data_IF_597275046378
#
_entry.id   IF_597275046378
#
_cell.length_a   1.000
_cell.length_b   1.000
_cell.length_c   1.000
_cell.angle_alpha   90.00
_cell.angle_beta   90.00
_cell.angle_gamma   90.00
#
_symmetry.space_group_name_H-M   'P 1'
#
loop_
_entity.id
_entity.type
_entity.pdbx_description
1 polymer ?
#
# COMPACT_ATOMS: atom_id res chain seq x y z
N UNK A 1 22.63 -33.36 -0.73
CA UNK A 1 21.87 -32.35 0.08
C UNK A 1 21.10 -31.39 -0.29
N UNK A 2 22.14 -31.05 -1.19
CA UNK A 2 22.32 -29.34 -2.04
C UNK A 2 21.50 -28.82 -2.44
N UNK A 3 20.34 -29.86 -3.40
CA UNK A 3 19.50 -29.52 -3.92
C UNK A 3 18.07 -29.14 -3.02
N UNK A 4 18.16 -29.93 -2.22
CA UNK A 4 17.23 -29.73 -0.93
C UNK A 4 17.65 -28.08 -0.45
N UNK A 5 18.27 -27.80 -0.09
CA UNK A 5 18.91 -26.54 0.48
C UNK A 5 18.52 -25.36 -0.62
N UNK A 6 18.67 -25.38 -1.94
CA UNK A 6 18.04 -24.53 -3.12
C UNK A 6 16.79 -24.84 -3.96
N UNK A 7 16.05 -25.90 -3.25
CA UNK A 7 15.14 -25.82 -3.14
C UNK A 7 14.02 -25.02 -2.12
N UNK A 8 14.75 -24.80 -0.84
CA UNK A 8 14.47 -24.07 -0.05
C UNK A 8 14.40 -22.74 -0.63
N UNK A 9 15.63 -22.45 -0.44
CA UNK A 9 15.62 -20.79 -1.31
C UNK A 9 14.82 -20.51 -2.55
N UNK A 10 15.04 -21.43 -3.30
CA UNK A 10 13.76 -21.29 -4.64
C UNK A 10 12.37 -20.94 -4.57
N UNK A 11 11.88 -21.87 -2.94
CA UNK A 11 10.71 -21.33 -2.16
C UNK A 11 10.33 -20.36 -1.69
N UNK A 12 11.65 -19.75 -0.93
CA UNK A 12 11.48 -18.36 -0.45
C UNK A 12 11.45 -17.40 -1.17
N UNK A 13 12.32 -17.64 -2.12
CA UNK A 13 11.95 -16.25 -3.43
C UNK A 13 10.49 -16.58 -4.04
N UNK A 14 9.57 -17.80 -4.41
CA UNK A 14 8.64 -17.87 -4.80
C UNK A 14 7.46 -17.46 -4.00
N UNK A 15 7.53 -17.72 -2.12
CA UNK A 15 6.82 -16.75 -1.71
C UNK A 15 6.95 -15.21 -1.79
N UNK A 16 8.05 -14.74 -1.71
CA UNK A 16 7.92 -13.19 -1.50
C UNK A 16 7.84 -12.78 -3.25
N UNK A 17 7.86 -13.41 -4.18
CA UNK A 17 7.64 -12.84 -5.21
C UNK A 17 6.11 -13.14 -5.68
N UNK A 18 5.25 -13.59 -4.96
CA UNK A 18 4.25 -13.96 -4.88
C UNK A 18 3.05 -13.02 -3.67
N UNK A 19 3.63 -12.52 -2.77
CA UNK A 19 3.72 -11.02 -2.23
C UNK A 19 3.84 -9.87 -2.89
N UNK A 20 4.73 -10.19 -3.42
CA UNK A 20 4.75 -9.04 -4.46
C UNK A 20 3.98 -8.66 -5.60
N UNK A 21 3.73 -9.91 -6.22
CA UNK A 21 2.40 -9.72 -7.00
C UNK A 21 1.20 -9.82 -6.54
N UNK A 22 0.46 -10.33 -5.31
CA UNK A 22 -0.58 -9.87 -4.76
C UNK A 22 -0.76 -8.07 -4.24
N UNK A 23 0.16 -7.85 -3.83
CA UNK A 23 0.47 -6.30 -3.36
C UNK A 23 0.01 -5.67 -4.53
N UNK A 24 1.15 -5.55 -6.19
CA UNK A 24 1.17 -4.87 -7.35
C UNK A 24 -0.14 -4.98 -7.85
N UNK A 25 -0.44 -6.21 -8.28
CA UNK A 25 -0.97 -6.68 -9.12
C UNK A 25 -2.30 -6.95 -9.60
N UNK A 26 -2.31 -7.63 -8.06
CA UNK A 26 -3.78 -8.12 -7.38
C UNK A 26 -4.74 -8.13 -6.25
N UNK A 27 -4.80 -6.35 -6.06
CA UNK A 27 -4.91 -6.25 -4.50
C UNK A 27 -6.70 -6.86 -4.15
N UNK A 28 -7.20 -7.66 -4.81
CA UNK A 28 -8.42 -8.01 -4.88
C UNK A 28 -8.56 -9.26 -3.33
N UNK A 29 -7.05 -10.07 -3.42
CA UNK A 29 -7.22 -11.15 -2.40
C UNK A 29 -6.07 -11.11 -1.49
N UNK A 30 -6.83 -11.39 0.26
CA UNK A 30 -6.09 -12.01 1.27
C UNK A 30 -4.70 -11.66 1.59
N UNK A 31 -4.82 -10.85 2.69
CA UNK A 31 -3.38 -11.09 4.06
C UNK A 31 -2.27 -11.65 3.30
N UNK A 32 -1.55 -10.99 2.72
CA UNK A 32 -0.18 -10.89 2.57
C UNK A 32 1.00 -10.54 3.51
N UNK A 33 1.98 -11.25 3.44
CA UNK A 33 2.94 -10.43 4.68
C UNK A 33 3.31 -8.95 4.44
N UNK A 34 3.37 -8.48 3.22
CA UNK A 34 2.84 -6.75 3.22
C UNK A 34 2.46 -6.17 4.38
N UNK A 35 1.29 -6.77 3.71
CA UNK A 35 -0.16 -5.88 5.09
C UNK A 35 0.30 -6.59 6.83
N UNK A 36 0.80 -7.27 6.63
CA UNK A 36 1.50 -7.87 8.21
C UNK A 36 2.25 -6.77 8.75
N UNK A 37 3.22 -6.52 7.92
CA UNK A 37 4.43 -5.84 8.31
C UNK A 37 3.48 -4.51 7.98
N UNK A 38 2.65 -3.61 7.71
CA UNK A 38 1.99 -2.30 7.57
C UNK A 38 0.69 -2.46 8.83
N UNK A 39 0.21 -3.54 9.04
CA UNK A 39 -0.44 -3.60 10.52
C UNK A 39 -0.07 -3.76 11.23
N UNK A 40 1.16 -4.63 11.51
CA UNK A 40 2.38 -4.64 12.98
C UNK A 40 2.79 -2.71 12.91
N UNK A 41 3.17 -2.00 12.08
CA UNK A 41 4.17 -0.56 11.78
C UNK A 41 2.50 -0.02 12.38
N UNK A 42 1.41 -0.20 11.77
CA UNK A 42 0.63 0.98 12.22
C UNK A 42 0.05 0.67 13.88
N UNK A 43 -0.04 -0.55 14.44
CA UNK A 43 -0.30 -0.90 15.87
C UNK A 43 0.77 -0.34 16.45
N UNK A 44 2.08 -0.53 16.38
CA UNK A 44 3.23 0.32 17.04
C UNK A 44 3.41 1.74 17.51
N UNK A 45 2.72 2.49 15.94
CA UNK A 45 3.10 3.55 15.89
C UNK A 45 1.41 3.83 16.85
N UNK A 46 0.50 3.11 17.08
CA UNK A 46 -0.78 3.52 17.72
C UNK A 46 -0.10 3.54 19.18
N UNK A 47 0.66 2.83 19.51
CA UNK A 47 1.16 2.37 21.00
C UNK A 47 2.50 3.32 21.73
N UNK A 48 3.01 3.98 20.57
CA UNK A 48 4.23 4.96 20.95
C UNK A 48 4.11 6.49 21.68
N UNK A 49 2.74 7.08 20.29
CA UNK A 49 2.16 8.44 20.84
C UNK A 49 0.83 8.72 20.02
N UNK A 50 -0.16 9.10 20.42
CA UNK A 50 -1.23 10.00 19.51
C UNK A 50 -0.86 11.01 18.41
N UNK A 51 0.77 11.90 19.06
CA UNK A 51 1.68 12.46 18.37
C UNK A 51 2.15 11.94 16.83
N UNK A 52 2.79 10.65 16.99
CA UNK A 52 3.24 10.10 16.08
C UNK A 52 2.72 9.84 15.27
N UNK A 53 1.25 9.00 15.48
CA UNK A 53 0.14 9.15 14.59
C UNK A 53 -0.45 10.13 13.78
N UNK A 54 0.06 11.32 14.32
CA UNK A 54 0.29 12.54 13.63
C UNK A 54 0.71 13.33 12.65
N UNK A 55 2.44 12.23 12.83
CA UNK A 55 3.47 12.72 12.02
C UNK A 55 3.50 12.58 9.84
N UNK A 56 2.84 11.94 10.05
CA UNK A 56 2.43 11.23 8.53
C UNK A 56 3.99 10.58 8.08
N UNK A 57 4.66 9.63 8.85
CA UNK A 57 5.65 9.07 8.57
C UNK A 57 5.30 7.97 8.66
N UNK A 58 4.30 7.51 9.33
CA UNK A 58 3.87 5.85 9.72
C UNK A 58 3.42 5.26 7.91
N UNK A 59 3.02 5.72 6.92
CA UNK A 59 2.60 5.27 5.94
C UNK A 59 3.94 5.12 4.93
N UNK A 60 4.27 6.27 4.14
CA UNK A 60 5.61 5.91 3.93
C UNK A 60 6.85 5.12 4.41
N UNK A 61 7.19 5.04 5.73
CA UNK A 61 7.87 4.53 5.90
C UNK A 61 7.32 2.76 6.57
N UNK A 62 5.75 2.30 6.53
CA UNK A 62 5.33 1.43 6.15
C UNK A 62 5.65 1.02 4.76
N UNK A 63 5.43 1.42 3.62
CA UNK A 63 6.29 1.21 2.19
C UNK A 63 7.78 1.02 2.10
N UNK A 64 7.94 1.89 2.35
CA UNK A 64 9.96 1.25 2.64
C UNK A 64 10.11 -0.25 3.38
N UNK A 65 9.58 -0.36 4.75
CA UNK A 65 9.49 -1.39 5.18
C UNK A 65 9.38 -2.63 4.79
N UNK A 66 8.13 -2.75 3.72
CA UNK A 66 7.78 -3.57 2.89
C UNK A 66 8.62 -3.61 1.74
N UNK A 67 9.41 -2.90 1.11
CA UNK A 67 10.18 -3.18 -0.11
C UNK A 67 11.56 -3.63 0.76
N UNK A 68 11.78 -3.09 1.53
CA UNK A 68 13.08 -3.63 1.85
C UNK A 68 13.16 -5.21 2.81
N UNK A 69 11.93 -5.27 3.19
CA UNK A 69 11.56 -7.09 3.64
C UNK A 69 11.65 -7.89 2.01
N UNK A 70 10.84 -7.33 1.02
CA UNK A 70 10.75 -7.93 -0.22
C UNK A 70 12.44 -8.34 -1.02
N UNK A 71 13.07 -7.13 -1.00
CA UNK A 71 14.86 -7.26 -1.57
C UNK A 71 15.40 -8.30 -0.56
N UNK A 72 15.47 -8.06 0.61
CA UNK A 72 16.13 -8.77 1.69
C UNK A 72 15.50 -10.11 1.70
N UNK A 73 14.65 -10.20 1.50
CA UNK A 73 14.21 -11.89 1.42
C UNK A 73 13.75 -12.49 -0.13
N UNK A 74 14.27 -11.73 -1.06
CA UNK A 74 14.61 -12.16 -2.49
C UNK A 74 16.64 -12.69 -2.58
N UNK A 75 17.13 -11.30 -1.55
CA UNK A 75 18.52 -11.72 -1.84
C UNK A 75 19.00 -12.97 -0.87
N UNK A 76 18.47 -13.02 0.36
CA UNK A 76 18.54 -14.13 1.57
C UNK A 76 18.34 -15.48 0.43
N UNK A 77 17.30 -15.58 -0.27
CA UNK A 77 16.70 -16.87 -1.23
C UNK A 77 17.51 -17.18 -1.86
N UNK A 78 17.37 -16.71 -2.84
CA UNK A 78 19.15 -16.66 -3.91
C UNK A 78 20.34 -16.98 -3.35
N UNK A 79 20.99 -16.20 -2.20
CA UNK A 79 21.91 -16.63 -1.47
C UNK A 79 21.70 -18.69 -0.91
N UNK A 80 20.34 -18.45 -0.12
CA UNK A 80 20.35 -20.03 0.03
C UNK A 80 20.49 -21.12 -1.31
N UNK A 81 20.29 -20.35 -2.09
CA UNK A 81 20.08 -21.46 -3.68
C UNK A 81 21.60 -21.46 -4.28
N UNK A 82 22.18 -20.51 -4.02
CA UNK A 82 23.98 -20.24 -4.47
C UNK A 82 24.42 -21.14 -3.74
N UNK A 83 24.17 -20.63 -2.02
CA UNK A 83 25.47 -21.46 -1.32
C UNK A 83 25.96 -22.46 -1.14
N UNK A 84 25.21 -23.85 -0.92
CA UNK A 84 25.09 -25.28 -1.76
C UNK A 84 26.20 -25.94 -2.80
N UNK A 85 26.05 -24.80 -3.99
CA UNK A 85 27.16 -24.84 -4.53
C UNK A 85 28.57 -24.14 -4.94
N UNK A 86 28.93 -23.30 -3.49
CA UNK A 86 29.99 -23.32 -3.46
C UNK A 86 31.21 -23.91 -3.02
N UNK A 87 32.22 -24.02 -3.15
CA UNK A 87 32.98 -22.90 -4.11
C UNK A 87 32.71 -23.96 -5.55
N UNK A 88 32.28 -24.98 -6.04
CA UNK A 88 32.56 -25.96 -7.25
C UNK A 88 31.68 -25.28 -8.72
N UNK A 89 30.76 -24.35 -8.40
CA UNK A 89 29.98 -23.75 -9.65
C UNK A 89 30.30 -22.68 -9.86
N UNK A 90 31.16 -21.77 -8.73
CA UNK A 90 31.95 -20.74 -9.11
C UNK A 90 33.21 -20.18 -9.72
N UNK A 91 33.26 -19.56 -10.23
CA UNK A 91 35.04 -19.07 -10.62
C UNK A 91 35.44 -17.46 -9.89
N UNK A 92 36.36 -17.43 -9.05
CA UNK A 92 37.02 -16.30 -7.88
C UNK A 92 37.93 -15.65 -8.86
N UNK A 93 38.26 -14.49 -8.85
CA UNK A 93 39.08 -13.65 -9.26
C UNK A 93 40.48 -14.45 -8.71
N UNK A 94 41.72 -13.98 -9.37
CA UNK A 94 42.87 -14.39 -8.94
C UNK A 94 43.56 -14.21 -7.55
N UNK A 95 42.77 -12.86 -7.18
CA UNK A 95 42.90 -12.31 -5.81
C UNK A 95 42.18 -12.92 -4.47
N UNK A 96 41.49 -13.76 -4.83
CA UNK A 96 40.42 -14.47 -3.98
C UNK A 96 40.29 -15.89 -3.67
N UNK A 97 40.76 -16.14 -2.45
CA UNK A 97 41.32 -17.70 -2.34
C UNK A 97 39.51 -18.39 -2.03
N UNK A 98 38.89 -19.51 -3.03
CA UNK A 98 38.12 -20.29 -2.74
C UNK A 98 37.19 -20.54 -1.90
N UNK A 99 38.18 -21.23 -0.90
CA UNK A 99 38.06 -22.38 0.59
C UNK A 99 37.90 -21.19 1.35
N UNK A 100 38.28 -19.80 1.49
CA UNK A 100 38.35 -18.54 2.38
C UNK A 100 36.65 -17.76 2.00
N UNK A 101 36.44 -17.65 0.64
CA UNK A 101 35.24 -17.27 0.05
C UNK A 101 33.58 -17.92 -0.65
N UNK A 102 33.71 -18.78 0.18
CA UNK A 102 32.89 -19.83 0.30
C UNK A 102 32.14 -19.93 1.66
N UNK A 103 31.49 -18.64 2.00
CA UNK A 103 31.34 -18.54 3.28
C UNK A 103 29.52 -17.87 2.89
N UNK A 104 28.50 -18.30 4.15
CA UNK A 104 27.18 -17.73 3.43
C UNK A 104 27.26 -16.77 3.40
N UNK A 105 27.70 -15.61 3.84
CA UNK A 105 28.17 -14.38 3.69
C UNK A 105 28.56 -14.06 2.34
N UNK A 106 29.35 -14.91 1.54
CA UNK A 106 29.66 -14.62 0.50
C UNK A 106 28.59 -15.43 -0.70
N UNK A 107 28.03 -16.25 -0.84
CA UNK A 107 26.50 -16.39 -0.70
C UNK A 107 25.52 -15.13 -1.14
N UNK A 108 25.33 -14.65 0.21
CA UNK A 108 24.55 -13.29 -0.22
C UNK A 108 25.44 -12.03 -1.21
N UNK A 109 26.44 -11.76 -0.28
CA UNK A 109 26.96 -10.72 -1.56
C UNK A 109 26.92 -11.09 -3.15
N UNK A 110 27.03 -12.44 -3.42
CA UNK A 110 26.47 -12.52 -5.06
C UNK A 110 25.01 -12.49 -5.43
N UNK A 111 24.43 -13.15 -4.30
CA UNK A 111 22.59 -12.86 -4.38
C UNK A 111 22.57 -11.25 -4.41
N UNK A 112 23.34 -10.19 -3.67
CA UNK A 112 23.13 -8.73 -3.64
C UNK A 112 23.78 -8.03 -5.09
N UNK A 113 24.54 -8.61 -5.52
CA UNK A 113 25.46 -8.04 -6.71
C UNK A 113 24.81 -8.28 -8.09
N UNK A 114 24.40 -9.66 -7.92
CA UNK A 114 23.35 -9.83 -9.27
C UNK A 114 22.04 -9.10 -9.08
N UNK A 115 21.24 -9.09 -8.21
CA UNK A 115 20.10 -8.61 -7.91
C UNK A 115 20.41 -7.20 -7.75
N UNK A 116 21.11 -6.88 -7.42
CA UNK A 116 21.62 -4.90 -7.35
C UNK A 116 21.91 -4.66 -9.10
N UNK A 117 22.12 -5.63 -9.84
CA UNK A 117 23.02 -5.62 -11.19
C UNK A 117 24.18 -4.92 -10.93
N UNK A 118 24.81 -4.67 -10.08
CA UNK A 118 26.00 -4.32 -10.04
C UNK A 118 26.97 -5.25 -10.81
N UNK A 119 27.18 -6.30 -11.03
CA UNK A 119 28.04 -7.47 -11.94
C UNK A 119 30.03 -7.02 -11.21
N UNK A 120 29.75 -7.12 -10.42
CA UNK A 120 31.56 -6.97 -9.69
C UNK A 120 32.45 -7.97 -10.54
N UNK A 121 32.07 -9.16 -10.69
CA UNK A 121 32.49 -10.13 -11.23
C UNK A 121 34.08 -10.71 -10.87
N UNK A 122 33.75 -10.25 -8.90
CA UNK A 122 34.99 -10.96 -8.44
C UNK A 122 34.95 -12.30 -8.38
N UNK A 123 32.99 -12.95 -8.27
CA UNK A 123 32.37 -14.44 -8.24
C UNK A 123 31.92 -14.32 -9.21
N UNK A 124 31.57 -15.11 -10.28
CA UNK A 124 31.47 -15.23 -11.43
C UNK A 124 30.89 -16.91 -11.21
N UNK A 125 29.32 -17.02 -11.88
CA UNK A 125 28.74 -18.45 -12.13
C UNK A 125 29.57 -19.11 -12.92
N UNK A 126 30.17 -20.63 -13.02
CA UNK A 126 30.94 -21.08 -13.94
C UNK A 126 30.45 -22.17 -14.49
N UNK A 127 29.13 -22.58 -13.85
CA UNK A 127 28.22 -23.95 -14.11
C UNK A 127 27.10 -23.69 -14.58
N UNK A 128 26.81 -24.54 -16.08
CA UNK A 128 25.72 -23.68 -17.18
C UNK A 128 24.34 -23.56 -16.87
N UNK A 129 24.14 -24.30 -15.37
CA UNK A 129 22.50 -23.65 -14.84
C UNK A 129 22.73 -22.18 -14.19
N UNK A 130 23.80 -22.28 -13.54
CA UNK A 130 23.97 -20.72 -13.18
C UNK A 130 24.17 -19.82 -14.16
N UNK A 131 24.32 -20.00 -14.80
CA UNK A 131 24.66 -18.92 -15.86
C UNK A 131 23.53 -18.73 -16.36
N UNK A 132 22.70 -19.41 -16.16
CA UNK A 132 21.07 -19.20 -16.60
C UNK A 132 20.16 -18.86 -15.62
N UNK A 133 20.33 -19.10 -14.42
CA UNK A 133 19.75 -18.55 -13.07
C UNK A 133 20.46 -17.58 -12.42
N UNK A 134 21.46 -16.78 -12.59
CA UNK A 134 21.93 -15.17 -11.94
C UNK A 134 21.15 -14.43 -13.06
N UNK A 135 21.32 -14.40 -14.53
CA UNK A 135 20.49 -13.56 -15.15
C UNK A 135 18.90 -13.22 -15.00
N UNK A 136 18.57 -14.51 -14.77
CA UNK A 136 16.60 -14.55 -14.05
C UNK A 136 16.94 -13.80 -12.82
N UNK A 137 18.07 -13.99 -11.69
CA UNK A 137 18.04 -13.44 -10.59
C UNK A 137 17.91 -11.82 -11.10
N UNK A 138 18.53 -11.16 -11.71
CA UNK A 138 19.20 -9.88 -12.15
C UNK A 138 17.95 -9.27 -12.86
N UNK A 139 16.90 -9.89 -13.32
CA UNK A 139 15.54 -9.63 -13.84
C UNK A 139 14.64 -9.56 -13.26
N UNK A 140 14.81 -10.30 -11.97
CA UNK A 140 14.18 -10.49 -11.08
C UNK A 140 14.47 -9.22 -10.07
N UNK A 141 15.32 -8.70 -9.86
CA UNK A 141 15.47 -7.49 -9.16
C UNK A 141 15.36 -6.16 -10.14
N UNK A 142 15.35 -6.06 -11.41
CA UNK A 142 14.94 -5.03 -11.75
C UNK A 142 13.55 -4.81 -12.13
N UNK A 143 12.98 -6.33 -12.16
CA UNK A 143 11.41 -6.04 -12.00
C UNK A 143 10.58 -5.61 -11.19
N UNK A 144 11.59 -6.07 -9.47
CA UNK A 144 11.16 -5.64 -8.28
C UNK A 144 11.31 -4.02 -8.47
N UNK A 145 12.37 -3.80 -8.42
CA UNK A 145 12.86 -2.35 -8.45
C UNK A 145 11.74 -1.18 -9.40
N UNK A 146 11.09 -1.94 -10.69
CA UNK A 146 10.30 -1.54 -11.18
C UNK A 146 8.88 -1.08 -11.28
N UNK A 147 8.60 -2.46 -10.44
CA UNK A 147 7.16 -2.36 -9.65
C UNK A 147 7.32 -1.56 -8.53
N UNK A 148 8.73 -1.73 -7.51
CA UNK A 148 8.05 -0.79 -6.36
C UNK A 148 8.52 0.86 -7.05
N UNK A 149 9.17 1.15 -7.56
CA UNK A 149 9.02 2.54 -8.19
C UNK A 149 7.37 3.11 -8.92
N UNK A 150 7.47 1.79 -9.33
CA UNK A 150 5.62 1.91 -10.06
C UNK A 150 4.37 2.30 -8.91
N UNK A 151 4.70 1.55 -7.90
CA UNK A 151 3.77 1.51 -6.74
C UNK A 151 3.96 2.99 -5.56
N UNK A 152 5.20 3.45 -5.31
CA UNK A 152 5.00 4.07 -4.74
C UNK A 152 5.01 5.44 -5.87
N UNK A 153 5.06 5.41 -7.43
CA UNK A 153 4.39 6.69 -7.81
C UNK A 153 2.85 6.39 -8.12
N UNK A 154 1.73 5.49 -7.80
CA UNK A 154 0.83 4.84 -8.09
C UNK A 154 0.05 5.82 -6.78
N UNK A 155 0.60 5.01 -5.96
CA UNK A 155 -0.10 5.76 -4.08
C UNK A 155 -0.12 7.53 -3.91
N UNK A 156 0.80 8.63 -4.75
CA UNK A 156 0.44 9.39 -4.47
C UNK A 156 -0.86 10.33 -5.38
N UNK A 157 -0.91 9.68 -6.84
CA UNK A 157 -1.91 10.78 -7.04
C UNK A 157 -3.62 10.66 -6.15
N UNK A 158 -3.61 9.29 -5.98
CA UNK A 158 -4.81 8.65 -4.59
C UNK A 158 -4.74 9.57 -3.21
N UNK A 159 -3.48 9.63 -2.67
CA UNK A 159 -3.27 10.77 -1.15
C UNK A 159 -3.76 11.84 -1.79
N UNK A 160 -3.81 12.89 -3.11
CA UNK A 160 -3.55 13.76 -3.46
C UNK A 160 -5.41 13.97 -3.85
N UNK A 161 -5.86 13.22 -4.29
CA UNK A 161 -7.39 13.37 -4.46
C UNK A 161 -7.86 13.25 -3.01
N UNK A 162 -7.61 12.08 -2.11
CA UNK A 162 -8.34 12.46 -0.28
C UNK A 162 -8.23 13.62 0.07
N UNK A 163 -7.28 14.19 -0.29
CA UNK A 163 -6.86 15.51 0.61
C UNK A 163 -7.51 16.39 -0.10
N UNK A 164 -7.98 15.92 -1.56
CA UNK A 164 -8.91 17.52 -2.12
C UNK A 164 -10.33 17.46 -1.88
N UNK A 165 -10.71 16.28 -1.34
CA UNK A 165 -12.09 15.71 -1.20
C UNK A 165 -12.09 16.33 0.46
N UNK A 166 -11.33 16.35 0.74
CA UNK A 166 -11.52 16.58 2.69
C UNK A 166 -11.18 17.91 2.67
N UNK A 167 -10.50 18.67 1.68
CA UNK A 167 -10.63 20.65 1.67
C UNK A 167 -11.64 20.64 1.46
N UNK A 168 -12.58 20.05 0.35
CA UNK A 168 -13.52 20.37 -0.29
C UNK A 168 -15.01 20.66 1.10
N UNK A 169 -14.82 19.49 1.20
CA UNK A 169 -15.88 19.10 2.77
C UNK A 169 -15.45 20.13 3.68
N UNK A 170 -14.27 20.60 3.64
CA UNK A 170 -14.05 21.55 4.89
C UNK A 170 -13.94 22.96 4.48
N UNK A 171 -14.38 23.42 2.88
CA UNK A 171 -14.73 24.49 2.52
C UNK A 171 -16.27 24.55 2.36
N UNK A 172 -16.82 23.51 2.45
CA UNK A 172 -18.49 23.27 2.17
C UNK A 172 -18.92 23.50 3.57
N UNK A 173 -18.44 22.93 4.92
CA UNK A 173 -18.45 23.43 6.20
C UNK A 173 -18.23 24.52 6.78
N UNK A 174 -17.40 25.26 6.16
CA UNK A 174 -17.12 26.67 6.40
C UNK A 174 -18.19 27.93 6.01
N UNK A 175 -18.72 27.20 4.72
CA UNK A 175 -19.68 27.98 3.64
C UNK A 175 -20.94 27.92 4.72
N UNK A 176 -21.41 27.01 5.29
CA UNK A 176 -22.67 26.76 6.27
C UNK A 176 -23.96 26.78 5.43
N UNK A 177 -23.96 26.35 4.55
CA UNK A 177 -24.94 26.06 3.57
C UNK A 177 -26.23 25.85 4.53
N UNK A 178 -27.49 26.43 3.61
CA UNK A 178 -28.47 26.20 4.41
C UNK A 178 -29.56 25.33 3.48
N UNK A 179 -30.45 24.38 4.32
CA UNK A 179 -31.25 23.93 3.60
C UNK A 179 -32.15 24.07 2.40
N UNK A 180 -32.48 25.81 2.39
CA UNK A 180 -32.86 25.87 1.46
C UNK A 180 -31.99 26.45 0.41
N UNK A 181 -30.64 26.34 0.43
CA UNK A 181 -29.41 26.50 -0.41
C UNK A 181 -29.06 25.31 -1.21
N UNK A 182 -29.57 24.22 -0.11
CA UNK A 182 -28.95 22.80 -0.51
C UNK A 182 -30.23 22.17 -1.79
N UNK A 183 -31.74 22.72 -0.89
CA UNK A 183 -32.61 22.53 -1.76
C UNK A 183 -32.56 23.25 -3.04
N UNK A 184 -32.18 23.62 -4.12
CA UNK A 184 -31.96 24.42 -5.23
C UNK A 184 -30.85 23.60 -6.47
N UNK A 185 -30.92 23.80 -7.63
CA UNK A 185 -30.29 23.23 -8.31
C UNK A 185 -29.08 23.67 -8.46
N UNK A 186 -28.22 24.70 -7.86
CA UNK A 186 -27.33 24.95 -7.07
C UNK A 186 -26.63 24.00 -6.09
N UNK A 187 -27.70 23.90 -4.88
CA UNK A 187 -27.31 22.72 -4.18
C UNK A 187 -26.83 20.81 -4.90
N UNK A 188 -27.90 20.88 -5.47
CA UNK A 188 -27.60 19.83 -5.86
C UNK A 188 -26.76 19.38 -6.95
N UNK A 189 -26.06 20.59 -7.49
CA UNK A 189 -24.70 20.43 -8.34
C UNK A 189 -23.21 20.34 -7.60
N UNK A 190 -23.28 20.79 -5.78
CA UNK A 190 -22.71 20.72 -5.31
C UNK A 190 -22.34 19.52 -4.64
N UNK A 191 -23.50 18.50 -3.80
CA UNK A 191 -24.17 17.07 -3.54
C UNK A 191 -23.02 16.33 -4.94
N UNK A 192 -24.02 16.36 -6.14
CA UNK A 192 -23.50 15.03 -7.30
C UNK A 192 -21.58 15.48 -7.09
N UNK A 193 -21.07 16.64 -7.03
CA UNK A 193 -19.64 16.73 -7.22
C UNK A 193 -18.62 16.34 -6.29
N UNK A 194 -19.93 16.24 -5.26
CA UNK A 194 -19.26 15.52 -3.85
C UNK A 194 -19.43 14.36 -4.02
N UNK A 195 -20.34 13.37 -4.19
CA UNK A 195 -20.38 12.37 -4.52
C UNK A 195 -19.83 11.72 -5.65
N UNK A 196 -19.43 12.60 -6.71
CA UNK A 196 -18.11 11.72 -7.49
C UNK A 196 -16.69 11.76 -7.06
N UNK A 197 -16.67 12.27 -6.28
CA UNK A 197 -15.27 12.87 -5.55
C UNK A 197 -15.20 11.11 -4.46
N UNK A 198 -16.40 11.28 -3.26
CA UNK A 198 -16.37 10.29 -2.99
C UNK A 198 -16.36 8.71 -3.76
N UNK A 199 -16.86 8.32 -4.84
CA UNK A 199 -17.27 7.54 -5.49
C UNK A 199 -15.44 7.43 -6.13
N UNK A 200 -14.87 7.96 -6.60
CA UNK A 200 -13.32 8.74 -7.18
C UNK A 200 -12.46 7.90 -5.71
N UNK A 201 -12.70 8.38 -4.58
CA UNK A 201 -11.80 8.37 -3.41
C UNK A 201 -12.18 6.52 -3.09
N UNK A 202 -13.48 5.79 -3.15
CA UNK A 202 -13.57 4.54 -2.97
C UNK A 202 -13.14 3.87 -3.94
N UNK A 203 -12.72 3.75 -5.11
CA UNK A 203 -11.93 2.98 -6.00
C UNK A 203 -10.62 3.43 -5.89
N UNK A 204 -10.17 4.33 -5.73
CA UNK A 204 -8.84 4.43 -4.59
C UNK A 204 -8.57 3.68 -3.34
N UNK A 205 -9.01 3.74 -2.54
CA UNK A 205 -9.22 2.85 -1.39
C UNK A 205 -8.93 1.40 -1.95
N UNK A 206 -10.18 0.90 -3.38
CA UNK A 206 -9.92 -0.31 -3.68
C UNK A 206 -8.68 -0.83 -4.50
N UNK A 207 -8.68 0.01 -4.84
CA UNK A 207 -6.75 -0.45 -5.92
C UNK A 207 -5.60 -0.06 -5.00
N UNK A 208 -5.51 0.70 -4.00
CA UNK A 208 -4.03 1.10 -2.95
C UNK A 208 -4.98 1.05 -1.83
N UNK A 209 -5.15 -0.25 -1.48
CA UNK A 209 -5.07 -0.37 0.30
C UNK A 209 -4.25 -0.35 1.17
N UNK A 210 -3.26 0.16 0.71
CA UNK A 210 -1.94 0.65 1.82
C UNK A 210 -2.41 2.08 1.69
N UNK A 211 -3.10 2.87 1.19
CA UNK A 211 -3.34 4.62 1.31
C UNK A 211 -4.67 4.40 2.98
N UNK A 212 -4.71 3.38 3.56
CA UNK A 212 -4.88 3.43 4.20
C UNK A 212 -4.06 4.20 5.78
N UNK A 213 -3.41 3.38 5.52
CA UNK A 213 -2.22 3.50 6.39
C UNK A 213 -1.43 4.57 6.53
N UNK A 214 -1.69 5.40 5.29
CA UNK A 214 -1.43 6.73 5.46
C UNK A 214 -1.97 8.11 6.00
N UNK A 215 -1.54 8.87 7.16
CA UNK A 215 -2.28 10.10 7.65
C UNK A 215 -2.44 10.98 6.69
N UNK A 216 -3.47 11.71 6.36
CA UNK A 216 -3.86 12.82 5.74
C UNK A 216 -3.29 14.25 5.79
N UNK A 217 -2.50 14.27 7.07
CA UNK A 217 -2.02 15.94 7.33
C UNK A 217 -3.00 15.93 8.87
N UNK A 218 -3.04 16.90 9.52
CA UNK A 218 -2.95 17.88 10.44
C UNK A 218 -4.42 18.45 10.33
N UNK A 219 -5.70 18.58 11.18
CA UNK A 219 -6.50 19.20 10.49
C UNK A 219 -7.50 19.32 9.19
N UNK A 220 -7.74 20.09 8.56
CA UNK A 220 -8.70 20.71 7.57
C UNK A 220 -8.14 19.69 6.45
N UNK A 221 -7.15 18.84 6.33
CA UNK A 221 -6.85 17.97 5.32
C UNK A 221 -6.91 16.97 5.47
N UNK A 222 -7.44 16.13 6.66
CA UNK A 222 -7.48 15.07 7.27
C UNK A 222 -9.25 14.61 6.43
N UNK A 223 -9.07 13.39 5.87
CA UNK A 223 -10.53 13.24 4.97
C UNK A 223 -11.67 12.45 6.44
N UNK A 224 -11.23 11.57 7.44
CA UNK A 224 -11.27 11.13 8.51
C UNK A 224 -12.10 11.90 9.56
N UNK A 225 -11.87 12.97 9.63
CA UNK A 225 -12.76 13.72 10.76
C UNK A 225 -13.99 14.79 9.44
N UNK A 226 -13.52 15.07 8.15
CA UNK A 226 -14.55 16.18 7.74
C UNK A 226 -15.40 14.54 6.81
N UNK A 227 -15.46 13.72 6.50
CA UNK A 227 -16.45 12.69 5.95
C UNK A 227 -17.51 12.68 6.45
N UNK A 228 -17.84 12.84 8.05
CA UNK A 228 -19.17 13.17 9.18
C UNK A 228 -19.63 13.90 8.77
N UNK A 229 -19.17 14.95 7.82
CA UNK A 229 -20.24 16.64 7.40
C UNK A 229 -20.57 15.97 5.84
N UNK A 230 -20.19 15.75 5.05
CA UNK A 230 -20.86 14.84 4.45
C UNK A 230 -22.09 13.85 3.93
N UNK A 231 -21.81 13.00 5.13
CA UNK A 231 -22.70 12.50 5.98
C UNK A 231 -24.16 13.27 6.25
N UNK A 232 -23.31 14.44 6.91
CA UNK A 232 -25.05 15.57 7.46
C UNK A 232 -25.10 15.97 6.28
N UNK A 233 -24.78 16.35 5.45
CA UNK A 233 -25.28 16.95 4.25
C UNK A 233 -27.09 16.36 3.61
N UNK A 234 -26.44 14.73 3.34
CA UNK A 234 -27.57 13.74 3.05
C UNK A 234 -28.95 13.74 4.06
N UNK A 235 -28.66 14.19 5.23
CA UNK A 235 -29.33 14.08 6.49
C UNK A 235 -30.15 15.65 6.15
N UNK A 236 -29.80 16.56 5.63
CA UNK A 236 -30.60 18.15 5.40
C UNK A 236 -31.28 18.46 4.69
N UNK A 237 -31.01 17.13 3.76
CA UNK A 237 -31.68 16.94 2.11
C UNK A 237 -32.55 16.22 1.90
N UNK A 238 -32.77 15.81 2.76
CA UNK A 238 -33.86 14.46 2.98
C UNK A 238 -35.30 14.86 2.96
N UNK A 239 -35.38 16.29 3.31
CA UNK A 239 -36.73 16.94 3.08
C UNK A 239 -36.48 18.14 1.95
N UNK A 240 -35.39 17.74 1.29
CA UNK A 240 -35.69 18.65 -0.20
C UNK A 240 -37.09 18.43 -1.23
N UNK A 241 -37.11 19.20 -1.65
CA UNK A 241 -38.49 19.65 -2.57
C UNK A 241 -38.24 19.25 -4.25
N UNK A 242 -37.03 20.02 -4.33
CA UNK A 242 -36.55 20.58 -5.69
C UNK A 242 -35.81 18.64 -6.23
N UNK A 243 -36.25 18.18 -7.57
CA UNK A 243 -36.59 17.35 -7.77
C UNK A 243 -34.61 16.33 -7.84
N UNK A 244 -33.81 17.77 -8.37
CA UNK A 244 -32.20 17.64 -8.57
C UNK A 244 -31.59 17.61 -7.24
N UNK A 245 -32.27 18.15 -5.71
CA UNK A 245 -31.58 17.78 -4.89
C UNK A 245 -31.58 16.85 -4.47
N UNK A 246 -32.92 16.06 -4.64
CA UNK A 246 -33.08 14.45 -3.89
C UNK A 246 -32.32 13.58 -4.53
N UNK A 247 -32.55 13.75 -6.10
CA UNK A 247 -31.46 12.71 -6.91
C UNK A 247 -30.03 13.18 -6.76
N UNK A 248 -29.58 14.06 -6.65
CA UNK A 248 -28.15 14.09 -5.68
C UNK A 248 -27.57 13.48 -4.22
N UNK A 249 -28.84 13.78 -3.81
CA UNK A 249 -28.96 13.52 -2.18
C UNK A 249 -28.44 11.90 -2.41
N UNK A 250 -29.67 11.03 -3.00
CA UNK A 250 -29.31 9.61 -3.07
C UNK A 250 -27.96 9.15 -3.90
N UNK A 251 -27.93 10.09 -4.79
CA UNK A 251 -26.28 9.76 -5.26
C UNK A 251 -24.97 9.47 -4.26
N UNK A 252 -25.28 10.53 -3.54
CA UNK A 252 -24.32 11.01 -2.72
C UNK A 252 -24.52 9.71 -1.59
N UNK A 253 -25.85 9.51 -0.71
CA UNK A 253 -25.87 8.44 -0.12
C UNK A 253 -25.14 7.38 -0.41
N UNK A 254 -25.62 7.02 -1.72
CA UNK A 254 -24.83 5.64 -2.24
C UNK A 254 -23.50 6.07 -2.68
N UNK A 255 -22.81 6.97 -2.88
CA UNK A 255 -21.53 6.90 -2.65
C UNK A 255 -20.86 6.78 -1.19
N UNK A 256 -21.22 7.43 -0.21
CA UNK A 256 -20.87 6.83 0.84
C UNK A 256 -20.76 5.57 1.71
N UNK A 257 -22.05 4.70 1.34
CA UNK A 257 -22.51 3.57 1.72
C UNK A 257 -21.27 2.84 0.88
N UNK A 258 -21.18 3.14 -0.65
CA UNK A 258 -19.83 1.95 -1.53
C UNK A 258 -18.58 2.16 -0.23
N UNK A 259 -18.19 3.84 -0.18
CA UNK A 259 -17.37 3.67 0.57
C UNK A 259 -16.79 3.66 1.69
N UNK A 260 -18.07 3.09 2.45
CA UNK A 260 -18.28 2.73 3.80
C UNK A 260 -18.00 1.06 3.61
N UNK A 261 -18.92 0.17 2.89
CA UNK A 261 -18.10 -0.64 2.39
C UNK A 261 -17.28 -1.67 2.08
N UNK A 262 -16.40 -0.30 1.06
CA UNK A 262 -14.94 -0.44 0.40
C UNK A 262 -14.12 -0.71 1.95
N UNK A 263 -13.81 0.46 3.23
CA UNK A 263 -13.77 0.26 4.55
C UNK A 263 -13.74 -0.34 5.22
N UNK A 264 -15.09 -0.93 5.88
CA UNK A 264 -15.38 -2.25 6.30
C UNK A 264 -14.85 -3.64 5.91
N UNK A 265 -15.37 -3.74 4.67
CA UNK A 265 -14.82 -5.40 4.44
C UNK A 265 -13.22 -5.71 4.13
N UNK A 266 -12.28 -4.53 4.41
CA UNK A 266 -11.18 -4.67 3.86
C UNK A 266 -9.90 -4.04 5.37
N UNK A 267 -10.39 -3.22 6.37
CA UNK A 267 -10.28 -2.91 7.38
C UNK A 267 -10.89 -2.84 8.64
N UNK A 268 -11.77 -2.57 8.74
CA UNK A 268 -12.28 -1.88 10.25
C UNK A 268 -13.05 -3.45 10.35
N UNK A 269 -13.68 -3.91 9.77
CA UNK A 269 -14.45 -5.66 10.07
C UNK A 269 -15.73 -5.23 11.35
N UNK A 270 -16.22 -3.81 11.24
CA UNK A 270 -17.05 -3.77 11.79
C UNK A 270 -18.43 -4.13 12.04
N UNK A 271 -19.04 -4.43 10.71
CA UNK A 271 -20.73 -5.07 10.51
C UNK A 271 -21.66 -4.23 10.94
N UNK A 272 -21.71 -2.75 10.89
CA UNK A 272 -22.25 -1.83 11.09
C UNK A 272 -22.98 -0.93 9.94
N UNK A 273 -23.60 -0.51 10.06
CA UNK A 273 -24.43 0.57 9.00
C UNK A 273 -22.95 1.22 8.37
N UNK A 274 -23.75 2.13 7.10
CA UNK A 274 -22.03 2.79 6.55
C UNK A 274 -21.76 4.07 7.70
N UNK A 275 -22.96 4.78 8.39
CA UNK A 275 -22.38 5.83 9.19
C UNK A 275 -21.80 5.38 10.43
N UNK A 276 -22.16 4.10 10.77
CA UNK A 276 -21.18 3.59 11.92
C UNK A 276 -19.63 3.13 11.58
N UNK A 277 -19.32 2.79 10.40
CA UNK A 277 -18.53 2.26 9.89
C UNK A 277 -17.41 3.96 8.93
N UNK A 278 -18.13 5.25 8.65
CA UNK A 278 -17.71 6.14 8.47
C UNK A 278 -17.31 6.94 10.19
N UNK A 279 -17.98 6.92 11.33
CA UNK A 279 -17.72 7.04 12.17
C UNK A 279 -16.38 5.71 13.40
N UNK A 280 -16.49 4.85 13.06
CA UNK A 280 -15.31 3.95 13.29
C UNK A 280 -13.77 4.47 12.49
N UNK A 281 -13.91 4.81 11.20
CA UNK A 281 -13.00 4.92 10.49
C UNK A 281 -12.55 6.62 10.44
N UNK A 282 -13.21 7.48 10.51
CA UNK A 282 -12.68 8.38 11.74
C UNK A 282 -11.80 8.57 13.02
N UNK A 283 -12.75 7.60 13.90
CA UNK A 283 -11.97 6.98 15.31
C UNK A 283 -10.43 6.75 15.07
N UNK A 284 -10.38 5.64 14.25
CA UNK A 284 -9.11 4.48 13.80
C UNK A 284 -7.96 5.74 13.40
N UNK A 285 -8.60 6.51 13.04
CA UNK A 285 -7.76 7.98 11.89
C UNK A 285 -7.34 9.29 12.74
N UNK A 286 -7.67 9.28 14.19
CA UNK A 286 -7.36 10.00 15.13
C UNK A 286 -8.72 11.19 15.37
N UNK A 287 -9.78 11.39 14.88
CA UNK A 287 -11.14 11.80 15.06
C UNK A 287 -11.92 11.62 16.00
N UNK A 288 -11.30 12.40 16.98
CA UNK A 288 -12.13 12.31 18.35
C UNK A 288 -13.15 13.63 18.34
#
# INVERSE_FOLDING_TARGET
>A
MDGLISLVGAAVVMIILRDVFHTLWHPTRHGGLSRIVMTALWRLSSRTSPRARAAGVAGPLGMACVVAMWTCGVAVGWAVVYWPHMPEGFVFSSDLEPTEHSRPVDALYISLVILGTLGLGDIAPAEGWLRVVAPLEALVGFTLLTATVTWVLGIFPALARRRTLALRICHLRGAGLTTEQLDSAAGAAVLDGLAAEIARVSVDFAQYPESYYFHDGLGDTALAPSIGYAAELTERTRRAQHPGALISSSVLTAALDDLATVLDERFLHSGGDWRYVLGAYARDHGGG
#
